data_IF_329583805167
#
_entry.id   IF_329583805167
#
_cell.length_a   1.000
_cell.length_b   1.000
_cell.length_c   1.000
_cell.angle_alpha   90.00
_cell.angle_beta   90.00
_cell.angle_gamma   90.00
#
_symmetry.space_group_name_H-M   'P 1'
#
loop_
_entity.id
_entity.type
_entity.pdbx_description
1 polymer ?
#
# COMPACT_ATOMS: atom_id res chain seq x y z
N UNK A 1 -47.41 -41.91 21.05
CA UNK A 1 -45.89 -42.07 21.06
C UNK A 1 -45.47 -41.88 19.88
N UNK A 2 -44.68 -40.93 19.45
CA UNK A 2 -43.50 -40.16 20.38
C UNK A 2 -43.67 -38.78 19.59
N UNK A 3 -43.37 -37.79 20.26
CA UNK A 3 -43.47 -36.09 19.83
C UNK A 3 -41.82 -35.78 20.11
N UNK A 4 -40.97 -35.65 18.99
CA UNK A 4 -39.91 -34.88 19.03
C UNK A 4 -39.24 -33.87 18.47
N UNK A 5 -39.95 -32.79 18.67
CA UNK A 5 -39.38 -31.23 18.50
C UNK A 5 -38.27 -31.30 19.75
N UNK A 6 -36.88 -30.99 19.01
CA UNK A 6 -36.25 -30.23 19.55
C UNK A 6 -34.91 -29.94 19.27
N UNK A 7 -34.29 -29.30 18.14
CA UNK A 7 -32.98 -28.62 18.49
C UNK A 7 -32.79 -27.45 18.52
N UNK A 8 -32.89 -26.26 19.54
CA UNK A 8 -32.14 -25.09 19.76
C UNK A 8 -31.92 -24.45 19.21
N UNK A 9 -32.20 -23.44 18.51
CA UNK A 9 -31.88 -22.03 18.61
C UNK A 9 -30.02 -22.10 19.08
N UNK A 10 -29.87 -21.83 17.57
CA UNK A 10 -28.31 -21.54 17.68
C UNK A 10 -27.90 -20.30 18.58
N UNK A 11 -26.92 -20.01 19.12
CA UNK A 11 -26.56 -19.08 20.12
C UNK A 11 -26.68 -17.30 20.01
N UNK A 12 -27.47 -17.25 19.08
CA UNK A 12 -27.98 -15.78 18.35
C UNK A 12 -29.36 -15.40 18.80
N UNK A 13 -30.20 -15.83 19.29
CA UNK A 13 -31.67 -15.81 19.44
C UNK A 13 -31.96 -14.45 20.29
N UNK A 14 -31.11 -13.27 20.58
CA UNK A 14 -31.39 -12.34 21.49
C UNK A 14 -30.32 -11.23 21.03
N UNK A 15 -30.54 -10.68 20.10
CA UNK A 15 -29.86 -9.44 19.53
C UNK A 15 -30.66 -8.29 20.38
N UNK A 16 -30.47 -8.27 21.19
CA UNK A 16 -30.80 -7.04 21.87
C UNK A 16 -31.52 -5.28 21.13
N UNK A 17 -32.56 -5.20 20.75
CA UNK A 17 -33.00 -3.81 20.51
C UNK A 17 -32.02 -2.75 19.81
N UNK A 18 -31.39 -2.17 20.54
CA UNK A 18 -29.94 -1.35 20.27
C UNK A 18 -28.94 -2.14 20.10
N UNK A 19 -28.90 -3.68 19.84
CA UNK A 19 -27.79 -4.15 18.95
C UNK A 19 -28.37 -4.09 17.39
N UNK A 20 -29.79 -4.48 17.29
CA UNK A 20 -30.22 -4.26 15.99
C UNK A 20 -30.26 -3.06 15.33
N UNK A 21 -30.44 -1.98 16.30
CA UNK A 21 -30.10 -0.69 15.73
C UNK A 21 -29.13 -0.13 14.93
N UNK A 22 -28.22 -0.58 15.81
CA UNK A 22 -26.61 -0.29 15.54
C UNK A 22 -26.18 -1.18 14.46
N UNK A 23 -26.50 -2.73 14.31
CA UNK A 23 -26.19 -2.91 12.90
C UNK A 23 -26.73 -2.44 11.82
N UNK A 24 -28.44 -1.93 12.31
CA UNK A 24 -29.29 -1.53 10.80
C UNK A 24 -28.77 -0.05 10.78
N UNK A 25 -27.95 0.94 11.60
CA UNK A 25 -27.53 1.92 11.14
C UNK A 25 -26.10 2.20 10.73
N UNK A 26 -25.23 1.14 10.53
CA UNK A 26 -23.81 0.77 10.04
C UNK A 26 -24.42 0.10 8.88
N UNK A 27 -25.15 -0.33 8.53
CA UNK A 27 -25.34 -0.99 7.10
C UNK A 27 -26.18 0.29 6.33
N UNK A 28 -26.29 1.47 7.02
CA UNK A 28 -27.09 2.53 6.35
C UNK A 28 -26.03 3.44 5.66
N UNK A 29 -25.39 3.31 6.60
CA UNK A 29 -23.96 4.02 6.82
C UNK A 29 -23.15 3.51 5.35
N UNK A 30 -23.31 2.32 5.30
CA UNK A 30 -21.98 1.35 4.23
C UNK A 30 -22.76 1.74 3.08
N UNK A 31 -24.07 1.39 3.00
CA UNK A 31 -24.73 2.26 1.38
C UNK A 31 -24.58 3.51 1.22
N UNK A 32 -24.87 4.28 2.34
CA UNK A 32 -24.53 6.05 2.24
C UNK A 32 -23.15 6.31 1.57
N UNK A 33 -21.85 5.10 2.11
CA UNK A 33 -20.49 4.78 1.50
C UNK A 33 -20.40 4.70 -0.22
N UNK A 34 -21.02 3.38 0.12
CA UNK A 34 -20.95 2.79 -1.71
C UNK A 34 -21.85 3.75 -2.90
N UNK A 35 -22.83 4.22 -2.23
CA UNK A 35 -23.65 5.10 -3.23
C UNK A 35 -22.51 6.49 -3.55
N UNK A 36 -22.22 6.88 -2.63
CA UNK A 36 -21.07 8.01 -2.65
C UNK A 36 -20.05 7.64 -3.45
N UNK A 37 -18.92 6.61 -3.21
CA UNK A 37 -18.16 6.40 -3.96
C UNK A 37 -18.60 5.95 -5.42
N UNK A 38 -19.72 5.48 -6.22
CA UNK A 38 -20.12 5.13 -7.24
C UNK A 38 -20.29 6.45 -7.72
N UNK A 39 -20.67 7.32 -7.38
CA UNK A 39 -20.85 8.86 -7.84
C UNK A 39 -19.46 9.11 -8.40
N UNK A 40 -18.76 9.24 -7.38
CA UNK A 40 -16.85 9.76 -7.86
C UNK A 40 -16.57 8.70 -8.75
N UNK A 41 -17.01 7.32 -9.19
CA UNK A 41 -16.05 6.75 -9.86
C UNK A 41 -16.88 7.34 -11.46
N UNK A 42 -17.84 7.54 -11.32
CA UNK A 42 -18.72 8.22 -12.39
C UNK A 42 -18.16 9.44 -13.18
N UNK A 43 -16.95 10.10 -12.43
CA UNK A 43 -16.21 11.44 -12.89
C UNK A 43 -14.68 11.00 -13.11
N UNK A 44 -14.24 9.78 -12.12
CA UNK A 44 -13.18 9.73 -12.27
C UNK A 44 -12.56 8.93 -13.47
N UNK A 45 -11.30 9.83 -14.54
CA UNK A 45 -11.14 9.49 -15.65
C UNK A 45 -10.51 7.73 -15.56
N UNK A 46 -9.92 7.55 -16.79
CA UNK A 46 -9.96 6.23 -17.13
C UNK A 46 -8.77 5.71 -16.76
N UNK A 47 -8.03 4.78 -16.44
CA UNK A 47 -7.01 4.47 -15.34
C UNK A 47 -6.08 4.43 -16.64
N UNK A 48 -6.00 4.35 -17.64
CA UNK A 48 -5.06 4.62 -19.09
C UNK A 48 -4.13 6.15 -19.03
N UNK A 49 -5.20 6.89 -18.84
CA UNK A 49 -5.31 8.07 -18.96
C UNK A 49 -4.16 8.66 -17.53
N UNK A 50 -4.68 8.42 -16.65
CA UNK A 50 -3.59 8.88 -15.19
C UNK A 50 -2.63 8.13 -15.69
N UNK A 51 -2.36 6.90 -15.69
CA UNK A 51 -0.70 6.27 -16.07
C UNK A 51 -0.02 7.11 -16.73
N UNK A 52 -0.91 7.16 -18.41
CA UNK A 52 0.11 7.99 -19.15
C UNK A 52 0.91 9.04 -18.64
N UNK A 53 0.14 10.22 -17.82
CA UNK A 53 0.08 11.02 -17.71
C UNK A 53 1.16 11.26 -15.77
N UNK A 54 1.01 10.04 -15.19
CA UNK A 54 2.06 9.97 -14.14
C UNK A 54 3.65 9.94 -15.06
N UNK A 55 2.95 7.88 -15.47
CA UNK A 55 4.48 7.88 -16.74
C UNK A 55 5.62 9.30 -17.64
N UNK A 56 4.70 10.15 -17.95
CA UNK A 56 4.71 11.59 -18.38
C UNK A 56 5.51 12.17 -18.06
N UNK A 57 5.05 12.67 -16.37
CA UNK A 57 5.57 13.40 -15.47
C UNK A 57 6.92 12.79 -15.19
N UNK A 58 7.06 11.37 -14.35
CA UNK A 58 8.34 10.94 -13.99
C UNK A 58 9.19 10.88 -14.94
N UNK A 59 9.15 10.82 -16.59
CA UNK A 59 9.74 10.63 -17.28
C UNK A 59 10.47 12.41 -17.54
N UNK A 60 9.83 13.38 -17.43
CA UNK A 60 10.02 14.74 -17.61
C UNK A 60 11.03 14.97 -16.45
N UNK A 61 11.06 14.40 -15.30
CA UNK A 61 12.20 14.73 -14.42
C UNK A 61 13.35 13.70 -13.99
N UNK A 62 14.45 14.78 -13.97
CA UNK A 62 15.72 14.05 -13.63
C UNK A 62 15.99 13.64 -12.77
N UNK A 63 15.74 12.37 -12.05
CA UNK A 63 16.07 12.27 -10.85
C UNK A 63 17.59 11.36 -10.80
N UNK A 64 18.39 12.14 -9.48
CA UNK A 64 19.77 12.19 -9.25
C UNK A 64 20.16 10.62 -8.96
N UNK A 65 18.99 9.85 -7.97
CA UNK A 65 19.39 8.55 -7.98
C UNK A 65 19.09 6.89 -9.20
N UNK A 66 18.60 8.15 -10.16
CA UNK A 66 18.61 6.65 -10.67
C UNK A 66 19.84 6.89 -11.67
N UNK A 67 20.12 5.56 -12.10
CA UNK A 67 21.04 4.91 -12.58
C UNK A 67 21.44 5.77 -14.17
N UNK A 68 20.42 5.97 -14.79
CA UNK A 68 20.39 6.99 -15.84
C UNK A 68 19.48 7.53 -15.61
N UNK A 69 20.49 9.16 -15.82
CA UNK A 69 20.04 10.56 -15.51
C UNK A 69 19.48 11.52 -16.81
N UNK A 70 18.79 11.71 -17.30
CA UNK A 70 18.35 13.04 -18.22
C UNK A 70 19.10 13.86 -17.69
N UNK A 71 19.99 14.29 -18.12
CA UNK A 71 20.67 15.71 -17.37
C UNK A 71 22.24 15.56 -17.77
N UNK A 72 22.99 16.49 -17.29
CA UNK A 72 24.68 16.58 -17.22
C UNK A 72 25.00 15.90 -15.99
N UNK A 73 26.11 14.94 -16.10
CA UNK A 73 26.18 14.15 -14.45
C UNK A 73 26.97 15.51 -13.70
N UNK A 74 26.52 15.70 -12.56
CA UNK A 74 27.14 16.62 -11.87
C UNK A 74 28.36 16.11 -11.15
N UNK A 75 29.64 16.46 -11.48
CA UNK A 75 30.65 15.52 -10.86
C UNK A 75 30.73 16.08 -9.50
N UNK A 76 29.85 16.58 -8.93
CA UNK A 76 30.32 16.70 -7.06
C UNK A 76 29.41 15.57 -6.28
N UNK A 77 28.47 14.67 -7.61
CA UNK A 77 28.09 13.58 -6.82
C UNK A 77 29.22 12.26 -6.68
N UNK A 78 30.27 11.89 -7.64
CA UNK A 78 31.05 11.29 -7.31
C UNK A 78 31.93 10.81 -6.01
N UNK A 79 31.74 12.12 -5.50
CA UNK A 79 32.09 11.80 -3.67
C UNK A 79 31.47 11.79 -3.01
N UNK A 80 30.00 11.69 -3.36
CA UNK A 80 29.11 10.70 -2.59
C UNK A 80 28.86 9.26 -2.74
N UNK A 81 29.36 9.17 -4.25
CA UNK A 81 28.90 7.55 -4.32
C UNK A 81 29.48 6.65 -5.06
N UNK A 82 31.12 7.21 -5.35
CA UNK A 82 31.78 6.31 -5.86
C UNK A 82 32.79 5.32 -4.86
N UNK A 83 31.88 5.36 -3.47
CA UNK A 83 32.59 4.95 -1.99
C UNK A 83 34.16 5.63 -2.29
N UNK A 84 34.48 5.30 -1.11
CA UNK A 84 35.82 5.88 -0.39
C UNK A 84 36.88 5.45 -1.20
N UNK A 85 37.54 6.54 -2.22
CA UNK A 85 38.62 6.56 -3.36
C UNK A 85 39.69 6.90 -2.07
N UNK A 86 39.96 5.48 -1.62
CA UNK A 86 41.13 5.70 -0.78
C UNK A 86 41.02 4.49 0.73
N UNK A 87 40.12 3.93 0.56
CA UNK A 87 40.32 2.75 1.33
C UNK A 87 41.06 1.61 1.21
N UNK A 88 42.68 1.77 1.36
CA UNK A 88 43.39 0.75 1.40
C UNK A 88 43.22 -0.63 2.40
N UNK A 89 42.58 -1.85 1.76
CA UNK A 89 42.35 -2.97 2.27
C UNK A 89 42.01 -2.92 3.75
N UNK A 90 41.17 -2.40 4.73
CA UNK A 90 41.26 -2.79 5.53
C UNK A 90 39.96 -4.13 5.78
N UNK A 91 40.47 -5.18 5.32
CA UNK A 91 39.47 -6.93 5.44
C UNK A 91 39.51 -7.17 6.68
N UNK A 92 39.52 -6.38 8.07
CA UNK A 92 40.04 -6.65 9.36
C UNK A 92 39.00 -8.32 9.52
N UNK A 93 37.62 -8.09 8.85
CA UNK A 93 37.04 -9.63 8.84
C UNK A 93 37.03 -10.94 8.18
N UNK A 94 38.36 -10.86 7.30
CA UNK A 94 39.09 -11.87 6.28
C UNK A 94 39.77 -12.03 7.46
N UNK A 95 40.52 -11.86 8.59
CA UNK A 95 41.77 -12.93 9.68
C UNK A 95 41.13 -13.85 10.37
N UNK A 96 40.17 -14.51 9.81
CA UNK A 96 40.16 -15.72 10.83
C UNK A 96 41.45 -16.37 10.95
N UNK A 97 41.41 -16.34 12.39
CA UNK A 97 41.79 -17.37 13.25
C UNK A 97 42.92 -18.34 12.47
N UNK A 98 44.32 -18.51 11.91
CA UNK A 98 44.94 -19.36 11.76
C UNK A 98 45.63 -20.10 13.38
N UNK A 99 45.61 -20.90 13.89
CA UNK A 99 45.60 -21.37 15.02
C UNK A 99 46.94 -20.96 15.94
#
# INVERSE_FOLDING_TARGET
METAETSLAGPDVFIGKHRMAAAIARLQQEIESIEEELKQLETTPASSVVCEETVASVENKSDALLPHTRGPANPAWDRWFQGAQGSRNHKWWTQKRSD
#
